data_IF_020495756388
#
_entry.id   IF_020495756388
#
_cell.length_a   1.000
_cell.length_b   1.000
_cell.length_c   1.000
_cell.angle_alpha   90.00
_cell.angle_beta   90.00
_cell.angle_gamma   90.00
#
_symmetry.space_group_name_H-M   'P 1'
#
loop_
_entity.id
_entity.type
_entity.pdbx_description
1 polymer ?
#
# COMPACT_ATOMS: atom_id res chain seq x y z
N UNK A 1 33.75 -1.67 0.69
CA UNK A 1 32.88 -2.57 1.19
C UNK A 1 32.90 -3.86 -0.34
N UNK A 2 33.34 -4.82 0.48
CA UNK A 2 33.33 -6.31 0.01
C UNK A 2 31.95 -6.53 -1.09
N UNK A 3 31.77 -6.75 -1.99
CA UNK A 3 30.93 -7.27 -2.45
C UNK A 3 30.13 -8.53 -1.77
N UNK A 4 30.88 -9.58 -0.96
CA UNK A 4 29.97 -10.33 0.30
C UNK A 4 29.22 -9.75 0.96
N UNK A 5 30.07 -8.77 1.69
CA UNK A 5 29.42 -7.76 2.60
C UNK A 5 28.30 -7.39 2.34
N UNK A 6 28.13 -6.49 0.91
CA UNK A 6 26.73 -5.97 0.58
C UNK A 6 26.13 -6.75 -0.15
N UNK A 7 26.25 -8.35 -0.22
CA UNK A 7 24.99 -9.04 -0.81
C UNK A 7 24.34 -9.33 0.55
N UNK A 8 25.32 -9.83 1.43
CA UNK A 8 24.62 -9.84 2.99
C UNK A 8 23.89 -9.25 3.60
N UNK A 9 24.33 -7.75 3.44
CA UNK A 9 23.57 -6.74 3.63
C UNK A 9 22.11 -6.29 2.96
N UNK A 10 22.10 -6.87 1.69
CA UNK A 10 21.09 -6.73 1.14
C UNK A 10 20.29 -7.84 1.16
N UNK A 11 20.68 -9.27 1.66
CA UNK A 11 19.57 -10.51 2.28
C UNK A 11 18.83 -9.98 3.57
N UNK A 12 19.59 -9.39 4.53
CA UNK A 12 19.48 -8.60 5.77
C UNK A 12 18.24 -7.48 5.55
N UNK A 13 18.21 -6.81 4.68
CA UNK A 13 17.41 -5.80 4.58
C UNK A 13 16.16 -6.49 4.10
N UNK A 14 16.61 -7.29 2.89
CA UNK A 14 15.15 -8.11 2.33
C UNK A 14 14.57 -8.88 3.66
N UNK A 15 14.86 -9.51 4.37
CA UNK A 15 14.62 -10.56 5.33
C UNK A 15 13.62 -9.55 5.84
N UNK A 16 14.45 -8.37 6.64
CA UNK A 16 13.65 -7.12 7.43
C UNK A 16 12.66 -6.85 7.00
N UNK A 17 12.57 -6.34 6.08
CA UNK A 17 11.36 -5.72 4.64
C UNK A 17 10.58 -6.70 5.12
N UNK A 18 10.85 -8.24 4.60
CA UNK A 18 9.17 -9.30 4.53
C UNK A 18 9.17 -9.48 5.93
N UNK A 19 9.63 -10.05 6.94
CA UNK A 19 8.97 -9.52 8.49
C UNK A 19 8.43 -8.67 8.83
N UNK A 20 8.69 -7.38 8.41
CA UNK A 20 7.65 -6.04 8.73
C UNK A 20 6.17 -6.32 7.91
N UNK A 21 6.58 -6.75 6.52
CA UNK A 21 5.14 -6.66 5.57
C UNK A 21 4.91 -7.55 6.08
N UNK A 22 4.93 -9.20 6.85
CA UNK A 22 4.13 -9.98 7.42
C UNK A 22 3.45 -9.33 8.69
N UNK A 23 4.04 -8.73 9.44
CA UNK A 23 3.54 -8.33 10.43
C UNK A 23 1.97 -7.44 10.41
N UNK A 24 2.71 -6.40 9.33
CA UNK A 24 1.74 -5.09 9.26
C UNK A 24 0.07 -6.27 8.25
N UNK A 25 0.43 -7.20 7.60
CA UNK A 25 -0.36 -8.10 6.97
C UNK A 25 -1.15 -9.06 7.82
N UNK A 26 -0.98 -9.86 8.82
CA UNK A 26 -1.22 -10.71 10.50
C UNK A 26 -1.81 -9.38 10.98
N UNK A 27 -1.14 -7.96 11.61
CA UNK A 27 -2.15 -6.93 12.10
C UNK A 27 -3.97 -6.76 11.41
N UNK A 28 -3.34 -6.49 10.16
CA UNK A 28 -4.91 -6.53 9.04
C UNK A 28 -5.86 -7.52 8.91
N UNK A 29 -5.01 -8.51 9.26
CA UNK A 29 -6.07 -10.28 8.69
C UNK A 29 -6.73 -10.14 10.40
N UNK A 30 -5.97 -9.82 11.66
CA UNK A 30 -6.44 -10.45 13.12
C UNK A 30 -7.24 -9.01 13.04
N UNK A 31 -7.65 -8.02 12.53
CA UNK A 31 -8.82 -6.60 12.66
C UNK A 31 -9.65 -6.88 11.44
N UNK A 32 -9.55 -7.77 10.72
CA UNK A 32 -10.74 -8.13 9.83
C UNK A 32 -11.21 -9.47 10.56
N UNK A 33 -10.65 -10.57 10.98
CA UNK A 33 -11.29 -11.66 11.23
C UNK A 33 -11.81 -11.87 12.97
N UNK A 34 -10.93 -10.88 14.16
CA UNK A 34 -11.17 -11.68 14.96
C UNK A 34 -11.81 -10.07 16.03
N UNK A 35 -12.15 -9.15 15.38
CA UNK A 35 -12.77 -8.13 15.70
C UNK A 35 -13.52 -7.87 14.94
N UNK A 36 -14.23 -8.67 13.85
CA UNK A 36 -15.56 -8.44 13.03
C UNK A 36 -15.26 -7.41 12.02
N UNK A 37 -14.35 -6.80 11.90
CA UNK A 37 -14.31 -5.38 11.09
C UNK A 37 -14.52 -5.60 9.73
N UNK A 38 -15.27 -4.75 9.00
CA UNK A 38 -15.29 -4.99 7.64
C UNK A 38 -13.79 -4.48 7.11
N UNK A 39 -13.54 -5.73 5.63
CA UNK A 39 -12.36 -5.78 5.25
C UNK A 39 -12.14 -4.42 4.41
N UNK A 40 -13.23 -3.77 4.03
CA UNK A 40 -12.73 -2.15 3.17
C UNK A 40 -12.46 -0.67 4.57
N UNK A 41 -13.12 -1.23 5.23
CA UNK A 41 -12.73 -0.42 6.79
C UNK A 41 -11.14 -0.84 6.85
N UNK A 42 -10.60 -1.63 7.29
CA UNK A 42 -9.16 -2.29 7.45
C UNK A 42 -8.17 -1.61 6.17
N UNK A 43 -8.99 -2.17 5.19
CA UNK A 43 -7.98 -1.76 4.03
C UNK A 43 -7.76 -0.21 3.66
N UNK A 44 -8.61 0.77 4.37
CA UNK A 44 -9.07 1.98 4.45
C UNK A 44 -7.89 2.49 5.70
N UNK A 45 -7.88 2.24 6.75
CA UNK A 45 -7.11 1.94 7.58
C UNK A 45 -5.72 2.00 7.49
N UNK A 46 -5.23 1.09 6.98
CA UNK A 46 -4.02 0.60 6.53
C UNK A 46 -3.19 1.77 5.86
N UNK A 47 -4.30 2.01 4.50
CA UNK A 47 -3.93 2.90 3.55
C UNK A 47 -3.61 4.44 4.05
N UNK A 48 -4.28 4.88 5.54
CA UNK A 48 -4.32 5.72 5.92
C UNK A 48 -2.93 6.02 6.71
N UNK A 49 -2.80 4.59 7.86
CA UNK A 49 -1.77 4.49 8.50
C UNK A 49 -0.47 4.57 7.64
N UNK A 50 -0.74 4.06 6.51
CA UNK A 50 0.65 3.79 5.75
C UNK A 50 0.83 5.27 4.86
N UNK A 51 -0.12 6.49 4.99
CA UNK A 51 0.41 7.81 4.53
C UNK A 51 0.92 8.71 5.70
N UNK A 52 0.01 8.39 6.84
CA UNK A 52 0.90 8.83 8.24
C UNK A 52 2.33 8.54 8.78
N UNK A 53 2.60 7.11 8.19
CA UNK A 53 4.31 6.80 8.26
C UNK A 53 4.78 7.51 7.22
N UNK A 54 4.69 7.07 6.25
CA UNK A 54 5.01 7.89 4.98
C UNK A 54 5.62 9.55 5.24
N UNK A 55 4.30 10.31 6.14
CA UNK A 55 4.40 11.86 6.05
C UNK A 55 5.43 12.24 7.32
N UNK A 56 5.50 11.33 8.60
CA UNK A 56 6.27 11.09 9.53
C UNK A 56 7.73 10.96 9.02
N UNK A 57 8.09 10.28 8.02
CA UNK A 57 9.87 10.16 8.01
C UNK A 57 9.96 11.33 6.81
N UNK A 58 9.10 11.70 6.19
CA UNK A 58 9.61 12.57 5.22
C UNK A 58 9.78 13.69 5.87
N UNK A 59 9.11 14.15 7.15
CA UNK A 59 8.72 15.35 7.42
C UNK A 59 8.25 15.79 9.59
N UNK A 60 8.73 14.81 9.12
CA UNK A 60 9.15 14.79 11.04
C UNK A 60 7.43 14.65 11.97
N UNK A 61 7.08 14.86 12.99
CA UNK A 61 6.69 14.87 13.90
C UNK A 61 5.20 16.53 13.71
N UNK A 62 5.93 17.17 13.28
CA UNK A 62 5.83 18.58 13.33
C UNK A 62 5.12 19.22 11.71
N UNK A 63 5.54 18.20 10.82
CA UNK A 63 5.52 18.61 9.37
C UNK A 63 4.06 17.80 8.57
N UNK A 64 4.06 18.47 7.34
CA UNK A 64 2.93 17.90 6.49
C UNK A 64 3.82 17.68 5.24
N UNK A 65 2.62 16.97 3.94
CA UNK A 65 3.73 17.00 3.03
C UNK A 65 2.51 18.23 2.15
N UNK A 66 3.42 18.95 1.07
CA UNK A 66 2.87 19.75 0.64
C UNK A 66 2.40 19.08 -0.43
N UNK A 67 1.28 19.26 -1.96
CA UNK A 67 0.52 18.95 -3.01
C UNK A 67 1.80 18.02 -3.50
N UNK A 68 3.06 18.65 -3.83
CA UNK A 68 3.98 17.72 -4.95
C UNK A 68 4.74 16.47 -4.02
N UNK A 69 4.62 16.68 -2.79
CA UNK A 69 5.07 15.65 -1.92
C UNK A 69 4.14 14.62 -1.25
N UNK A 70 2.83 14.81 -1.49
CA UNK A 70 2.11 13.95 -1.25
C UNK A 70 1.75 13.25 -3.23
N UNK A 71 2.11 13.71 -4.30
CA UNK A 71 2.31 13.33 -5.39
C UNK A 71 3.76 12.29 -5.67
N UNK A 72 4.92 12.46 -5.10
CA UNK A 72 5.77 11.76 -4.92
C UNK A 72 5.89 10.56 -4.30
N UNK A 73 5.21 10.95 -2.85
CA UNK A 73 4.95 9.47 -2.19
C UNK A 73 3.46 8.32 -3.07
N UNK A 74 2.70 9.27 -3.64
CA UNK A 74 1.79 8.41 -4.47
C UNK A 74 2.33 7.55 -5.70
N UNK A 75 3.48 8.61 -6.50
CA UNK A 75 4.26 7.67 -7.32
C UNK A 75 5.49 6.23 -7.10
N UNK A 76 5.74 6.88 -6.00
CA UNK A 76 6.23 5.46 -5.06
C UNK A 76 5.49 4.51 -4.76
N UNK A 77 4.59 4.61 -4.20
CA UNK A 77 3.50 3.54 -4.20
C UNK A 77 2.88 3.30 -5.24
N UNK A 78 2.88 3.56 -6.18
CA UNK A 78 2.42 2.84 -7.50
C UNK A 78 3.72 2.07 -8.43
N UNK A 79 5.05 2.92 -7.96
CA UNK A 79 5.93 1.48 -8.19
C UNK A 79 6.05 0.44 -7.78
N UNK A 80 5.84 0.49 -6.22
CA UNK A 80 6.44 -0.24 -5.49
C UNK A 80 4.82 -1.76 -5.59
N UNK A 81 3.75 -0.78 -5.80
CA UNK A 81 2.97 -1.94 -6.24
C UNK A 81 2.79 -2.70 -7.54
N UNK A 82 3.43 -2.22 -8.13
CA UNK A 82 3.62 -2.02 -9.45
C UNK A 82 4.80 -3.43 -9.51
N UNK A 83 6.25 -3.35 -8.69
CA UNK A 83 7.14 -4.71 -8.25
C UNK A 83 6.64 -5.95 -7.55
N UNK A 84 5.46 -5.67 -6.99
CA UNK A 84 4.68 -6.87 -6.09
C UNK A 84 3.71 -7.64 -7.53
N UNK A 85 3.15 -6.90 -7.85
CA UNK A 85 2.17 -7.28 -8.72
C UNK A 85 3.05 -8.29 -9.93
N UNK A 86 4.35 -7.64 -10.34
CA UNK A 86 5.59 -8.70 -11.18
C UNK A 86 5.63 -9.64 -10.47
N UNK A 87 6.25 -9.68 -9.51
CA UNK A 87 6.45 -10.67 -8.62
C UNK A 87 5.37 -11.74 -8.49
N UNK A 88 4.03 -11.18 -8.09
CA UNK A 88 2.77 -12.14 -7.72
C UNK A 88 2.56 -12.82 -9.10
N UNK A 89 2.38 -12.07 -10.32
CA UNK A 89 2.39 -12.81 -11.57
C UNK A 89 3.71 -14.20 -11.31
N UNK A 90 4.94 -13.56 -11.17
CA UNK A 90 5.87 -14.57 -11.48
C UNK A 90 5.60 -15.92 -10.73
N UNK A 91 5.21 -15.68 -9.33
CA UNK A 91 4.61 -16.60 -8.55
C UNK A 91 3.58 -17.64 -9.09
N UNK A 92 2.50 -17.01 -9.44
CA UNK A 92 1.69 -18.11 -9.71
C UNK A 92 2.49 -18.56 -11.49
N UNK A 93 2.75 -18.31 -12.05
CA UNK A 93 3.42 -18.95 -13.85
C UNK A 93 4.41 -20.13 -13.22
N UNK A 94 5.33 -19.67 -11.73
CA UNK A 94 5.66 -21.16 -11.03
C UNK A 94 5.16 -22.11 -10.69
N UNK A 95 3.93 -21.80 -10.03
CA UNK A 95 2.75 -22.77 -9.83
C UNK A 95 2.09 -23.68 -11.40
N UNK A 96 1.95 -22.96 -12.15
CA UNK A 96 1.40 -23.65 -13.55
C UNK A 96 0.05 -23.00 -13.58
N UNK A 97 0.02 -21.59 -12.60
CA UNK A 97 -1.41 -21.35 -12.63
C UNK A 97 -1.51 -19.99 -13.22
N UNK A 98 -2.23 -19.81 -14.14
CA UNK A 98 -2.49 -18.61 -15.46
C UNK A 98 -2.72 -17.22 -14.70
N UNK A 99 -2.21 -16.56 -14.32
CA UNK A 99 -2.46 -15.21 -13.99
C UNK A 99 -2.95 -14.38 -14.92
N UNK A 100 -4.44 -14.04 -14.43
CA UNK A 100 -5.25 -13.42 -15.06
C UNK A 100 -5.22 -11.98 -14.02
N UNK A 101 -5.23 -10.87 -15.48
CA UNK A 101 -4.88 -9.54 -14.63
C UNK A 101 -6.48 -9.02 -14.30
N UNK A 102 -6.56 -8.18 -13.28
CA UNK A 102 -7.91 -7.45 -12.54
C UNK A 102 -7.57 -6.31 -13.12
N UNK A 103 -8.67 -5.21 -13.52
CA UNK A 103 -8.61 -3.69 -13.73
C UNK A 103 -8.35 -3.57 -15.40
N UNK A 104 -8.56 -4.57 -16.10
CA UNK A 104 -8.90 -4.63 -17.55
C UNK A 104 -9.60 -4.18 -18.48
N UNK A 105 -10.67 -3.71 -17.42
CA UNK A 105 -12.01 -3.13 -17.66
C UNK A 105 -12.50 -2.12 -17.33
N UNK A 106 -13.32 -1.35 -16.98
CA UNK A 106 -13.98 -0.20 -16.34
C UNK A 106 -14.12 -0.32 -15.30
N UNK A 107 -14.23 -1.73 -14.68
CA UNK A 107 -14.96 -2.04 -13.21
C UNK A 107 -13.87 -2.47 -12.57
N UNK A 108 -12.79 -2.37 -12.36
CA UNK A 108 -11.68 -2.97 -11.39
C UNK A 108 -11.45 -1.76 -10.99
N UNK A 109 -12.06 -0.65 -10.82
CA UNK A 109 -11.94 0.23 -9.50
C UNK A 109 -12.58 0.05 -8.38
N UNK A 110 -11.99 -0.95 -7.41
CA UNK A 110 -12.54 -0.99 -6.16
C UNK A 110 -12.53 0.24 -5.33
N UNK A 111 -13.76 0.88 -4.95
CA UNK A 111 -14.26 1.58 -4.42
C UNK A 111 -14.02 1.96 -2.76
N UNK A 112 -12.99 2.52 -3.12
CA UNK A 112 -12.11 3.17 -2.15
C UNK A 112 -13.23 3.91 -0.81
N UNK A 113 -14.06 3.04 0.44
CA UNK A 113 -14.89 4.22 1.03
C UNK A 113 -14.51 5.47 1.44
N UNK A 114 -13.02 5.82 1.80
CA UNK A 114 -12.76 7.25 2.48
C UNK A 114 -12.60 8.10 1.02
N UNK A 115 -12.36 7.54 -0.41
CA UNK A 115 -12.28 8.33 -1.78
C UNK A 115 -13.93 8.83 -2.24
N UNK A 116 -14.72 8.27 -1.77
CA UNK A 116 -16.00 8.43 -2.20
C UNK A 116 -16.71 9.73 -1.39
N UNK A 117 -16.51 8.74 0.24
CA UNK A 117 -16.90 9.72 1.40
C UNK A 117 -15.91 11.70 0.78
N UNK A 118 -14.77 11.75 0.87
CA UNK A 118 -14.45 13.08 0.44
C UNK A 118 -14.87 13.74 -0.90
N UNK A 119 -15.27 12.81 -2.28
CA UNK A 119 -15.48 13.39 -3.43
C UNK A 119 -17.32 14.00 -2.67
N UNK A 120 -17.68 13.17 -2.02
CA UNK A 120 -19.68 13.95 -1.23
C UNK A 120 -19.26 14.55 -0.46
N UNK A 121 -18.49 15.20 -0.18
CA UNK A 121 -18.11 16.38 1.08
C UNK A 121 -17.73 17.68 0.06
N UNK A 122 -16.97 17.04 -1.28
CA UNK A 122 -16.47 18.22 -2.39
C UNK A 122 -17.39 18.46 -3.10
N UNK A 123 -18.68 18.07 -3.47
CA UNK A 123 -19.81 17.94 -3.76
C UNK A 123 -20.71 18.72 -3.13
N UNK A 124 -20.64 18.11 -2.02
CA UNK A 124 -21.93 19.36 -1.05
C UNK A 124 -20.97 20.40 -0.49
N UNK A 125 -19.81 20.80 -1.24
CA UNK A 125 -19.43 22.16 -0.85
C UNK A 125 -19.44 23.10 -2.26
N UNK A 126 -19.75 22.91 -3.16
CA UNK A 126 -19.42 23.38 -4.40
C UNK A 126 -20.91 24.33 -4.58
N UNK A 127 -21.92 23.85 -3.77
CA UNK A 127 -23.45 24.84 -3.82
C UNK A 127 -23.78 25.82 -2.97
N UNK A 128 -22.73 26.70 -1.91
CA UNK A 128 -23.09 27.82 -1.30
C UNK A 128 -22.31 28.74 -2.47
#
# INVERSE_FOLDING_TARGET
>A
MNEQESKQQQRKQLAAHNRATTAFIDLANKLAKEEDQDVKVVSAALMAASGIYATFITAGNNGFLAPSGVDKIADMYKNNLGYVQERKKQELEAKGIEAKPLGTDKEGRIPTPHAEKMRQAEESSGDE
#
